data_IF_334781731194
#
_entry.id   IF_334781731194
#
_cell.length_a   1.000
_cell.length_b   1.000
_cell.length_c   1.000
_cell.angle_alpha   90.00
_cell.angle_beta   90.00
_cell.angle_gamma   90.00
#
_symmetry.space_group_name_H-M   'P 1'
#
loop_
_entity.id
_entity.type
_entity.pdbx_description
1 polymer ?
#
# COMPACT_ATOMS: atom_id res chain seq x y z
N UNK A 1 0.61 8.01 -8.20
CA UNK A 1 -0.47 9.19 -7.87
C UNK A 1 -1.58 9.29 -6.93
N UNK A 2 -2.32 9.86 -6.49
CA UNK A 2 -3.47 9.84 -5.48
C UNK A 2 -4.64 10.78 -6.15
N UNK A 3 -5.73 10.67 -5.82
CA UNK A 3 -6.95 11.07 -6.66
C UNK A 3 -8.00 11.16 -5.54
N UNK A 4 -8.85 12.44 -5.10
CA UNK A 4 -9.50 12.51 -4.45
C UNK A 4 -10.68 12.60 -5.08
N UNK A 5 -11.93 12.16 -4.82
CA UNK A 5 -13.48 11.94 -5.79
C UNK A 5 -14.38 12.19 -4.17
N UNK A 6 -15.53 12.22 -4.72
CA UNK A 6 -17.21 12.58 -4.03
C UNK A 6 -16.99 10.92 -3.64
N UNK A 7 -18.32 10.34 -2.99
CA UNK A 7 -19.02 9.67 -2.42
C UNK A 7 -19.61 8.68 -3.57
N UNK A 8 -19.82 9.42 -5.45
CA UNK A 8 -20.23 9.11 -6.32
C UNK A 8 -19.26 8.01 -7.07
N UNK A 9 -17.81 8.43 -6.63
CA UNK A 9 -16.77 8.02 -7.39
C UNK A 9 -16.23 6.57 -6.87
N UNK A 10 -17.01 6.14 -5.82
CA UNK A 10 -16.73 4.89 -4.93
C UNK A 10 -16.89 3.46 -5.66
N UNK A 11 -15.50 2.41 -5.86
CA UNK A 11 -16.13 1.61 -6.25
C UNK A 11 -17.30 0.56 -5.74
N UNK A 12 -17.98 0.47 -6.34
CA UNK A 12 -18.79 -0.89 -5.85
C UNK A 12 -18.81 -2.30 -6.55
N UNK A 13 -18.97 -2.73 -5.34
CA UNK A 13 -18.57 -4.35 -5.25
C UNK A 13 -19.75 -5.21 -5.14
N UNK A 14 -20.47 -5.99 -5.85
CA UNK A 14 -21.22 -6.72 -6.29
C UNK A 14 -20.75 -8.21 -5.96
N UNK A 15 -21.10 -8.37 -4.26
CA UNK A 15 -21.00 -9.88 -3.55
C UNK A 15 -21.92 -10.41 -3.08
N UNK A 16 -22.09 -12.00 -2.84
CA UNK A 16 -22.95 -12.26 -2.28
C UNK A 16 -23.35 -12.52 -0.98
N UNK A 17 -23.01 -11.63 -0.48
CA UNK A 17 -23.69 -10.99 0.75
C UNK A 17 -24.35 -9.26 0.81
N UNK A 18 -24.12 -9.44 -0.41
CA UNK A 18 -25.16 -7.63 -1.20
C UNK A 18 -23.82 -6.78 -2.38
N UNK A 19 -24.59 -5.65 -2.15
CA UNK A 19 -23.63 -4.38 -3.31
C UNK A 19 -23.10 -3.60 -1.46
N UNK A 20 -21.97 -3.37 -1.73
CA UNK A 20 -21.17 -2.54 -0.89
C UNK A 20 -20.22 -1.93 -1.92
N UNK A 21 -20.24 -0.65 -1.12
CA UNK A 21 -18.85 0.75 -1.89
C UNK A 21 -17.30 0.52 -1.02
N UNK A 22 -16.49 0.89 -1.72
CA UNK A 22 -15.25 0.75 -1.46
C UNK A 22 -14.59 2.14 -1.62
N UNK A 23 -14.31 3.03 -0.26
CA UNK A 23 -13.65 4.17 -0.40
C UNK A 23 -12.33 4.67 -0.85
N UNK A 24 -11.59 3.17 -0.81
CA UNK A 24 -10.41 3.24 -0.97
C UNK A 24 -9.62 2.31 -2.17
N UNK A 25 -9.40 3.15 -3.27
CA UNK A 25 -8.83 1.95 -4.78
C UNK A 25 -7.46 1.99 -4.75
N UNK A 26 -6.97 0.90 -5.01
CA UNK A 26 -5.70 1.33 -5.17
C UNK A 26 -4.80 0.41 -6.32
N UNK A 27 -4.88 0.83 -7.75
CA UNK A 27 -4.36 0.11 -8.81
C UNK A 27 -2.84 -0.16 -8.76
N UNK A 28 -2.03 -1.10 -9.54
CA UNK A 28 -0.77 -1.18 -9.46
C UNK A 28 -0.32 -1.89 -11.34
N UNK A 29 -0.01 -0.71 -12.20
CA UNK A 29 0.33 -1.03 -13.03
C UNK A 29 2.26 -1.33 -13.38
N UNK A 30 2.19 -2.45 -13.55
CA UNK A 30 3.52 -3.27 -13.66
C UNK A 30 3.65 -3.93 -15.25
N UNK A 31 4.05 -3.18 -16.00
CA UNK A 31 4.43 -3.38 -17.71
C UNK A 31 5.54 -4.56 -17.59
N UNK A 32 5.70 -5.40 -18.71
CA UNK A 32 7.04 -6.27 -18.63
C UNK A 32 7.83 -5.51 -18.72
N UNK A 33 8.48 -3.93 -19.58
CA UNK A 33 9.44 -3.07 -19.82
C UNK A 33 10.35 -2.81 -18.32
N UNK A 34 9.48 -2.69 -17.26
CA UNK A 34 10.11 -2.30 -15.87
C UNK A 34 11.09 -3.47 -15.26
N UNK A 35 11.08 -4.73 -15.67
CA UNK A 35 12.11 -5.56 -15.42
C UNK A 35 12.82 -6.14 -16.33
N UNK A 36 12.78 -4.78 -17.48
CA UNK A 36 13.71 -5.53 -18.81
C UNK A 36 12.89 -6.36 -19.61
N UNK A 37 11.67 -7.29 -19.58
CA UNK A 37 10.79 -7.74 -20.69
C UNK A 37 10.48 -7.50 -21.32
N UNK A 38 10.07 -8.13 -22.50
CA UNK A 38 9.10 -7.67 -23.79
C UNK A 38 7.21 -8.51 -23.37
N UNK A 39 6.62 -7.82 -23.71
CA UNK A 39 5.42 -8.69 -23.55
C UNK A 39 4.07 -7.95 -23.60
N UNK A 40 3.20 -8.01 -24.39
CA UNK A 40 1.70 -7.36 -24.71
C UNK A 40 1.31 -6.43 -23.24
N UNK A 41 0.93 -5.29 -23.41
CA UNK A 41 0.21 -4.49 -22.36
C UNK A 41 -1.07 -4.71 -22.69
N UNK A 42 -1.62 -5.33 -21.62
CA UNK A 42 -2.94 -5.53 -21.57
C UNK A 42 -3.72 -5.23 -20.19
N UNK A 43 -4.89 -5.68 -19.90
CA UNK A 43 -5.66 -5.66 -18.47
C UNK A 43 -4.82 -6.14 -17.62
N UNK A 44 -5.16 -5.75 -16.61
CA UNK A 44 -4.09 -6.24 -15.43
C UNK A 44 -3.47 -7.78 -15.05
N UNK A 45 -2.41 -8.20 -14.67
CA UNK A 45 -2.40 -9.77 -14.79
C UNK A 45 -2.62 -9.67 -13.20
N UNK A 46 -2.64 -11.10 -12.54
CA UNK A 46 -2.79 -11.32 -11.10
C UNK A 46 -1.80 -11.23 -10.25
N UNK A 47 -0.66 -10.16 -10.96
CA UNK A 47 0.61 -9.80 -10.22
C UNK A 47 0.40 -8.54 -10.02
N UNK A 48 -0.56 -7.97 -11.03
CA UNK A 48 -0.47 -6.25 -10.39
C UNK A 48 -1.99 -6.33 -9.59
N UNK A 49 -2.66 -7.06 -9.58
CA UNK A 49 -3.81 -7.19 -8.73
C UNK A 49 -3.66 -7.51 -7.17
N UNK A 50 -2.56 -8.63 -7.09
CA UNK A 50 -1.77 -9.12 -6.10
C UNK A 50 -0.96 -7.80 -5.20
N UNK A 51 -0.17 -7.27 -5.90
CA UNK A 51 0.48 -6.41 -5.22
C UNK A 51 -0.28 -4.73 -4.92
N UNK A 52 -1.32 -4.68 -5.89
CA UNK A 52 -2.19 -3.36 -5.73
C UNK A 52 -2.80 -3.70 -4.26
N UNK A 53 -2.92 -4.66 -4.35
CA UNK A 53 -4.04 -5.89 -2.53
C UNK A 53 -3.16 -5.62 -1.74
N UNK A 54 -2.30 -5.85 -2.15
CA UNK A 54 -0.77 -5.87 -0.50
C UNK A 54 -0.83 -4.53 -0.24
N UNK A 55 -0.35 -3.39 -1.71
CA UNK A 55 -0.55 -2.12 -0.84
C UNK A 55 -1.29 -1.79 -0.60
N UNK A 56 -2.81 -1.60 -0.75
CA UNK A 56 -3.94 -1.15 -0.19
C UNK A 56 -3.90 -1.58 1.38
N UNK A 57 -3.84 -3.51 1.49
CA UNK A 57 -3.64 -3.44 3.04
C UNK A 57 -2.67 -2.77 3.75
N UNK A 58 -1.74 -2.76 3.36
CA UNK A 58 -0.62 -1.92 4.10
C UNK A 58 -0.87 -0.78 4.58
N UNK A 59 -2.03 0.67 3.81
CA UNK A 59 -1.80 1.52 4.62
C UNK A 59 -3.81 1.80 5.09
N UNK A 60 -4.37 0.41 4.87
CA UNK A 60 -5.93 0.49 5.32
C UNK A 60 -5.56 0.69 6.44
N UNK A 61 -5.21 0.18 7.69
CA UNK A 61 -4.71 0.55 8.86
C UNK A 61 -4.40 1.94 9.47
N UNK A 62 -3.99 2.98 8.54
CA UNK A 62 -3.86 4.33 8.89
C UNK A 62 -4.81 5.06 8.08
N UNK A 63 -5.54 4.80 6.87
CA UNK A 63 -6.22 5.78 6.47
C UNK A 63 -7.42 6.55 7.97
N UNK A 64 -7.71 7.50 7.18
CA UNK A 64 -9.22 8.35 7.78
C UNK A 64 -10.54 7.87 7.96
N UNK A 65 -11.26 8.32 8.57
CA UNK A 65 -12.63 7.59 8.76
C UNK A 65 -13.35 8.39 7.70
N UNK A 66 -13.95 7.67 7.25
CA UNK A 66 -14.60 8.24 6.21
C UNK A 66 -15.95 9.35 6.50
N UNK A 67 -16.19 9.41 8.17
CA UNK A 67 -16.59 10.58 9.09
C UNK A 67 -15.89 11.38 8.99
N UNK A 68 -14.57 11.85 9.14
CA UNK A 68 -13.87 13.02 9.19
C UNK A 68 -12.94 13.09 7.83
N UNK A 69 -13.39 12.43 7.56
CA UNK A 69 -12.86 12.84 5.67
C UNK A 69 -13.32 11.85 4.49
N UNK A 70 -14.50 12.12 4.16
CA UNK A 70 -15.42 11.70 2.95
C UNK A 70 -15.39 11.75 1.87
N UNK A 71 -14.01 11.70 1.51
CA UNK A 71 -13.67 11.75 -0.11
C UNK A 71 -13.33 10.12 -0.19
N UNK A 72 -13.78 9.80 -1.53
CA UNK A 72 -12.84 8.79 -1.87
C UNK A 72 -11.81 8.67 -2.56
N UNK A 73 -10.51 7.82 -1.95
CA UNK A 73 -9.29 8.23 -3.01
C UNK A 73 -8.92 6.62 -3.43
N UNK A 74 -8.31 7.50 -4.56
CA UNK A 74 -7.92 6.26 -5.84
C UNK A 74 -6.61 6.50 -6.11
N UNK A 75 -6.00 5.45 -5.44
CA UNK A 75 -4.47 5.76 -5.84
C UNK A 75 -3.54 5.01 -6.76
N UNK A 76 -3.13 5.07 -7.58
CA UNK A 76 -2.20 4.22 -8.96
C UNK A 76 -0.90 4.86 -8.69
N UNK A 77 -0.41 2.93 -8.97
CA UNK A 77 1.31 2.76 -8.86
C UNK A 77 1.50 2.65 -9.75
N UNK A 78 2.27 3.21 -10.84
CA UNK A 78 2.85 2.85 -12.21
C UNK A 78 4.30 3.08 -11.56
N UNK A 79 4.91 1.49 -12.01
CA UNK A 79 6.09 0.63 -11.73
C UNK A 79 7.15 0.94 -13.41
N UNK A 80 7.81 2.04 -13.49
CA UNK A 80 8.73 2.48 -14.50
C UNK A 80 9.61 1.35 -14.36
N UNK A 81 10.56 0.80 -13.62
CA UNK A 81 11.64 0.30 -13.00
C UNK A 81 11.68 -0.65 -11.99
N UNK A 82 11.87 -1.70 -11.93
CA UNK A 82 12.03 -2.32 -10.50
C UNK A 82 13.14 -3.98 -10.69
N UNK A 83 13.91 -4.36 -9.58
CA UNK A 83 14.57 -5.01 -9.14
C UNK A 83 14.62 -5.46 -8.01
N UNK A 84 13.60 -5.72 -7.49
CA UNK A 84 13.48 -6.30 -6.52
C UNK A 84 11.83 -6.01 -5.84
N UNK A 85 11.50 -5.84 -4.60
CA UNK A 85 10.03 -5.31 -4.14
C UNK A 85 9.46 -4.43 -4.67
N UNK A 86 8.56 -4.76 -5.87
CA UNK A 86 8.12 -3.35 -6.73
C UNK A 86 6.82 -3.02 -5.36
N UNK A 87 5.74 -4.13 -5.17
CA UNK A 87 4.83 -4.01 -4.02
C UNK A 87 5.18 -3.18 -2.95
N UNK A 88 6.49 -3.32 -2.20
CA UNK A 88 6.94 -2.39 -1.04
C UNK A 88 6.78 -1.15 -1.57
N UNK A 89 7.53 -0.71 -2.76
CA UNK A 89 8.13 0.70 -3.15
C UNK A 89 6.52 1.15 -3.35
N UNK A 90 5.75 0.28 -4.10
CA UNK A 90 4.09 1.04 -3.62
C UNK A 90 3.16 1.48 -2.60
N UNK A 91 4.23 0.93 -1.50
CA UNK A 91 3.57 0.87 -0.30
C UNK A 91 3.94 2.07 0.42
N UNK A 92 5.40 2.30 -0.29
CA UNK A 92 5.79 3.57 0.53
C UNK A 92 5.77 4.86 -0.04
N UNK A 93 5.35 4.42 -1.29
CA UNK A 93 5.29 5.38 -2.76
C UNK A 93 3.48 5.96 -2.33
N UNK A 94 2.67 4.88 -1.69
CA UNK A 94 1.59 5.42 -1.81
C UNK A 94 1.29 6.47 -0.38
N UNK A 95 2.11 6.02 0.74
CA UNK A 95 1.81 6.37 1.68
C UNK A 95 2.36 8.12 1.72
N UNK A 96 3.71 7.99 0.98
CA UNK A 96 3.42 9.85 0.86
C UNK A 96 2.78 10.40 -0.26
N UNK A 97 2.32 9.73 -1.59
CA UNK A 97 1.44 10.48 -2.19
C UNK A 97 0.37 10.50 -1.40
N UNK A 98 -0.33 9.90 -0.62
CA UNK A 98 -1.30 10.09 0.22
C UNK A 98 -1.10 11.49 0.70
N UNK A 99 -0.34 11.48 1.63
CA UNK A 99 0.00 12.75 2.61
C UNK A 99 0.53 13.90 1.53
N UNK A 100 0.98 14.11 0.20
CA UNK A 100 1.22 15.01 -0.57
C UNK A 100 -0.21 15.26 -0.95
N UNK A 101 -1.50 14.49 -1.32
CA UNK A 101 -2.48 15.09 -1.25
C UNK A 101 -3.22 15.69 -0.23
N UNK A 102 -3.29 15.51 1.09
CA UNK A 102 -3.66 16.16 1.90
C UNK A 102 -4.21 14.85 3.09
N UNK A 103 -4.15 13.66 2.37
CA UNK A 103 -4.91 12.89 3.48
C UNK A 103 -4.20 13.10 4.41
N UNK A 104 -5.12 12.99 6.22
CA UNK A 104 -4.65 12.73 7.21
C UNK A 104 -4.42 11.46 7.42
N UNK A 105 -3.44 10.58 7.03
CA UNK A 105 -3.26 9.52 7.83
C UNK A 105 -2.65 9.21 9.19
N UNK A 106 -2.95 8.59 10.14
CA UNK A 106 -2.63 8.68 11.71
C UNK A 106 -1.50 8.22 11.27
N UNK A 107 -0.22 7.70 10.38
CA UNK A 107 0.71 7.61 10.43
C UNK A 107 1.73 6.99 9.00
N UNK A 108 2.53 7.60 8.52
CA UNK A 108 3.17 7.35 7.27
C UNK A 108 3.82 5.34 7.48
N UNK A 109 3.15 5.02 6.86
CA UNK A 109 3.94 3.63 6.03
C UNK A 109 4.51 3.36 5.71
N UNK A 110 6.14 2.76 5.77
CA UNK A 110 6.80 2.12 4.82
C UNK A 110 6.42 0.42 4.76
N UNK A 111 7.34 0.38 3.59
CA UNK A 111 7.44 -1.55 3.44
C UNK A 111 8.85 -1.69 3.41
N UNK A 112 9.35 -3.31 3.77
CA UNK A 112 10.39 -3.66 3.15
C UNK A 112 10.33 -5.12 2.71
N UNK A 113 11.16 -5.88 1.73
CA UNK A 113 11.13 -7.17 1.51
C UNK A 113 12.23 -7.87 1.89
N UNK A 114 11.83 -8.94 2.67
CA UNK A 114 13.17 -9.65 3.23
C UNK A 114 13.28 -10.82 2.18
N UNK A 115 14.78 -12.03 2.58
CA UNK A 115 14.81 -13.19 2.03
C UNK A 115 14.93 -13.96 3.72
N UNK A 116 15.48 -15.23 3.12
CA UNK A 116 15.88 -16.43 3.71
C UNK A 116 16.73 -17.19 2.91
N UNK A 117 18.08 -17.19 3.44
CA UNK A 117 19.00 -18.14 2.76
C UNK A 117 19.17 -19.46 4.02
N UNK A 118 18.98 -20.65 3.75
CA UNK A 118 18.81 -22.05 4.84
C UNK A 118 19.74 -22.56 4.40
N UNK A 119 20.52 -23.07 4.67
CA UNK A 119 21.72 -23.96 4.11
C UNK A 119 22.71 -25.01 5.22
N UNK A 120 22.28 -26.26 5.15
CA UNK A 120 23.52 -27.16 6.17
C UNK A 120 22.89 -26.74 7.55
N UNK A 121 21.98 -26.26 8.19
CA UNK A 121 21.21 -26.02 9.31
C UNK A 121 21.44 -24.41 9.83
N UNK A 122 22.21 -23.50 8.89
CA UNK A 122 22.49 -22.16 9.14
C UNK A 122 21.58 -21.56 8.42
N UNK A 123 21.41 -20.18 9.00
CA UNK A 123 20.47 -19.31 8.51
C UNK A 123 20.57 -17.98 8.25
N UNK A 124 20.70 -17.06 6.85
CA UNK A 124 21.11 -15.99 7.32
C UNK A 124 19.46 -15.23 6.50
N UNK A 125 18.94 -14.13 7.25
CA UNK A 125 18.20 -13.53 6.35
C UNK A 125 18.94 -12.02 5.69
N UNK A 126 18.22 -12.09 4.87
CA UNK A 126 19.10 -10.74 3.86
C UNK A 126 17.87 -9.57 3.93
N UNK A 127 17.91 -8.23 3.95
CA UNK A 127 17.11 -7.30 3.76
C UNK A 127 17.06 -6.46 2.69
N UNK A 128 15.92 -6.17 2.39
CA UNK A 128 15.51 -5.65 1.00
C UNK A 128 16.25 -6.04 -0.19
N UNK A 129 15.34 -7.59 -0.31
CA UNK A 129 16.10 -8.75 -1.29
C UNK A 129 15.74 -7.74 -2.80
N UNK A 130 17.15 -7.89 -3.95
CA UNK A 130 16.70 -8.05 -5.35
C UNK A 130 15.83 -9.16 -6.07
N UNK A 131 15.50 -9.34 -6.82
CA UNK A 131 14.93 -10.29 -7.88
C UNK A 131 15.33 -11.59 -7.94
N UNK A 132 16.78 -11.32 -8.09
CA UNK A 132 17.02 -12.82 -8.16
C UNK A 132 17.54 -13.44 -6.71
N UNK A 133 17.75 -12.41 -5.41
CA UNK A 133 17.94 -13.52 -3.87
C UNK A 133 15.87 -13.76 -3.54
N UNK A 134 15.06 -13.17 -4.23
CA UNK A 134 13.93 -13.36 -4.07
C UNK A 134 13.45 -14.91 -5.00
N UNK A 135 14.24 -15.27 -5.88
CA UNK A 135 13.78 -16.67 -6.80
C UNK A 135 14.73 -17.22 -6.22
N UNK A 136 15.67 -17.16 -5.71
CA UNK A 136 16.74 -18.25 -5.39
C UNK A 136 16.86 -18.57 -3.74
N UNK A 137 16.29 -17.75 -3.00
CA UNK A 137 16.14 -18.06 -1.40
C UNK A 137 15.05 -19.01 -1.06
N UNK A 138 15.21 -19.14 0.04
CA UNK A 138 14.43 -20.27 0.64
C UNK A 138 13.13 -19.62 1.07
N UNK A 139 12.96 -18.53 1.50
CA UNK A 139 11.71 -17.55 1.39
C UNK A 139 11.67 -16.48 1.40
N UNK A 140 10.60 -15.68 0.97
CA UNK A 140 10.57 -14.50 0.88
C UNK A 140 9.04 -13.90 1.84
N UNK A 141 9.58 -12.55 2.69
CA UNK A 141 8.13 -12.25 3.16
C UNK A 141 8.48 -10.75 3.05
N UNK A 142 7.29 -10.10 2.95
CA UNK A 142 6.82 -8.79 2.61
C UNK A 142 5.93 -7.95 3.98
N UNK A 143 7.16 -6.61 4.43
CA UNK A 143 6.50 -6.35 5.58
C UNK A 143 6.06 -4.88 5.61
N UNK A 144 5.25 -4.63 5.97
CA UNK A 144 4.35 -3.38 5.75
C UNK A 144 4.13 -2.97 7.28
N UNK A 145 4.43 -1.51 7.58
CA UNK A 145 3.82 -1.02 8.64
C UNK A 145 4.50 0.11 9.02
N UNK A 146 3.79 1.02 9.71
CA UNK A 146 4.14 2.40 10.91
C UNK A 146 5.34 1.97 11.47
N UNK A 147 6.06 2.98 12.40
CA UNK A 147 6.90 3.09 13.69
C UNK A 147 5.71 2.26 14.78
N UNK A 148 4.73 2.50 14.65
CA UNK A 148 4.27 1.38 15.72
C UNK A 148 3.80 0.44 15.62
N UNK A 149 3.52 -0.62 14.33
CA UNK A 149 3.65 -1.90 14.28
C UNK A 149 3.30 -2.06 13.09
N UNK A 150 3.19 -3.53 12.49
CA UNK A 150 2.71 -3.96 11.23
C UNK A 150 1.66 -3.45 11.03
N UNK A 151 1.12 -3.72 9.48
CA UNK A 151 -0.01 -3.10 8.82
C UNK A 151 -0.27 -4.25 7.85
N UNK A 152 0.48 -4.55 7.15
CA UNK A 152 0.34 -6.12 6.79
C UNK A 152 1.26 -6.89 6.18
N UNK A 153 1.60 -8.23 6.28
CA UNK A 153 2.52 -9.00 5.84
C UNK A 153 2.09 -9.69 4.75
N UNK A 154 3.00 -10.35 4.01
CA UNK A 154 2.73 -11.45 2.95
C UNK A 154 4.21 -12.47 2.94
N UNK A 155 4.25 -13.85 3.09
CA UNK A 155 5.30 -14.70 2.87
C UNK A 155 4.93 -15.65 2.24
N UNK A 156 5.89 -15.74 1.48
CA UNK A 156 6.61 -17.30 0.72
C UNK A 156 7.24 -18.12 1.28
N UNK A 157 6.98 -19.12 1.22
CA UNK A 157 8.04 -20.44 2.17
C UNK A 157 8.22 -21.79 0.99
N UNK A 158 8.84 -21.62 0.39
CA UNK A 158 9.80 -22.47 -1.00
C UNK A 158 10.48 -23.49 -0.25
N UNK A 159 10.27 -24.06 1.37
CA UNK A 159 11.23 -24.61 2.07
C UNK A 159 9.89 -25.36 2.83
N UNK A 160 10.34 -26.79 3.68
CA UNK A 160 9.28 -27.42 4.49
C UNK A 160 8.88 -26.49 5.54
N UNK A 161 9.30 -25.61 5.89
CA UNK A 161 9.06 -24.84 6.86
C UNK A 161 10.55 -23.64 7.64
N UNK A 162 9.72 -23.18 8.29
CA UNK A 162 10.87 -22.57 9.23
C UNK A 162 10.66 -22.17 11.06
N UNK A 163 11.52 -22.00 11.18
CA UNK A 163 11.34 -22.17 13.06
C UNK A 163 11.38 -20.44 13.40
N UNK A 164 10.70 -20.75 14.80
CA UNK A 164 9.86 -19.71 15.64
C UNK A 164 11.44 -19.15 15.35
N UNK A 165 13.13 -19.40 15.42
CA UNK A 165 14.06 -18.22 15.58
C UNK A 165 14.64 -17.76 14.81
N UNK A 166 13.85 -18.21 13.63
CA UNK A 166 14.44 -17.20 12.12
C UNK A 166 13.33 -16.29 12.03
N UNK A 167 12.32 -16.72 12.20
CA UNK A 167 11.18 -15.91 12.17
C UNK A 167 10.85 -14.42 12.79
N UNK A 168 11.44 -14.69 14.09
CA UNK A 168 11.81 -13.43 15.26
C UNK A 168 13.52 -12.78 14.55
N UNK A 169 14.16 -13.63 14.35
CA UNK A 169 15.35 -12.79 13.49
C UNK A 169 14.61 -11.72 12.34
N UNK A 170 14.00 -12.59 11.44
CA UNK A 170 13.75 -11.91 10.36
C UNK A 170 12.66 -10.75 10.62
N UNK A 171 11.73 -10.80 11.80
CA UNK A 171 10.66 -10.01 11.83
C UNK A 171 11.28 -8.54 12.55
N UNK A 172 12.68 -8.88 13.71
CA UNK A 172 13.16 -8.08 14.03
C UNK A 172 13.79 -6.99 13.18
N UNK A 173 14.72 -7.41 12.11
CA UNK A 173 15.78 -7.34 10.52
C UNK A 173 14.55 -6.34 9.53
N UNK A 174 13.21 -6.85 9.66
CA UNK A 174 12.34 -6.19 9.25
C UNK A 174 11.67 -4.63 9.63
N UNK A 175 11.69 -5.15 10.91
CA UNK A 175 11.45 -3.94 11.76
C UNK A 175 12.53 -2.59 12.10
N UNK A 176 13.64 -3.01 11.70
CA UNK A 176 14.99 -2.02 11.52
C UNK A 176 14.72 -1.62 10.43
N UNK A 177 14.56 -1.86 9.32
CA UNK A 177 14.72 -1.62 7.74
C UNK A 177 13.67 -0.88 7.86
N UNK A 178 12.27 -0.84 8.26
CA UNK A 178 11.39 -0.20 8.09
C UNK A 178 11.17 1.01 8.89
N UNK A 179 11.84 0.98 10.14
CA UNK A 179 12.37 2.23 10.68
C UNK A 179 13.74 3.32 9.89
N UNK A 180 14.15 2.68 9.04
CA UNK A 180 15.07 3.84 8.73
C UNK A 180 14.75 3.95 7.06
N UNK A 181 13.94 3.24 6.29
CA UNK A 181 13.03 3.61 5.66
C UNK A 181 12.04 4.93 5.90
N UNK A 182 11.11 4.92 7.01
CA UNK A 182 10.75 5.79 7.42
C UNK A 182 11.56 6.58 7.40
N UNK A 183 12.28 6.84 8.18
CA UNK A 183 13.28 8.15 8.36
C UNK A 183 13.66 9.20 7.29
N UNK A 184 14.23 7.83 6.09
CA UNK A 184 14.22 8.78 4.47
C UNK A 184 13.22 9.07 4.16
N UNK A 185 11.90 8.73 4.00
CA UNK A 185 10.40 9.14 3.87
C UNK A 185 10.69 10.39 4.75
N UNK A 186 10.52 10.56 5.74
CA UNK A 186 10.27 11.52 6.86
C UNK A 186 10.76 12.97 6.54
N UNK A 187 12.57 12.64 6.02
CA UNK A 187 13.11 13.68 5.33
C UNK A 187 12.71 14.90 4.42
N UNK A 188 11.42 14.11 3.28
CA UNK A 188 11.05 14.27 2.33
C UNK A 188 9.54 15.23 2.45
N UNK A 189 8.71 13.95 3.68
CA UNK A 189 7.23 14.77 4.30
C UNK A 189 6.95 13.60 5.48
N UNK A 190 7.14 14.12 6.58
CA UNK A 190 6.62 13.81 7.38
C UNK A 190 5.03 13.32 8.24
N UNK A 191 4.16 14.12 7.33
CA UNK A 191 3.14 14.38 8.17
C UNK A 191 1.85 14.84 6.59
N UNK A 192 0.91 14.83 6.63
CA UNK A 192 -0.28 15.76 5.02
C UNK A 192 0.02 16.52 5.59
N UNK A 193 0.07 17.39 3.79
CA UNK A 193 -0.04 19.03 3.43
C UNK A 193 -1.10 19.35 4.41
N UNK A 194 -1.19 20.54 4.85
CA UNK A 194 -1.98 21.19 5.15
C UNK A 194 -2.05 22.73 3.86
N UNK A 195 -3.01 23.37 3.33
CA UNK A 195 -4.44 22.79 2.87
C UNK A 195 -3.96 21.06 1.69
N UNK A 196 -5.31 20.61 1.03
CA UNK A 196 -5.53 19.46 0.68
C UNK A 196 -5.32 20.43 -0.63
N UNK A 197 -4.97 20.07 -1.86
CA UNK A 197 -4.34 20.36 -2.88
C UNK A 197 -5.74 21.07 -3.54
N UNK A 198 -5.69 22.23 -4.31
CA UNK A 198 -6.95 22.67 -4.89
C UNK A 198 -7.24 22.02 -5.68
N UNK A 199 -7.33 21.24 -6.75
CA UNK A 199 -7.65 20.41 -7.34
C UNK A 199 -7.91 19.41 -7.05
N UNK A 200 -7.93 18.81 -5.66
CA UNK A 200 -9.13 18.42 -4.89
C UNK A 200 -10.71 18.70 -5.07
N UNK A 201 -11.67 17.77 -5.07
CA UNK A 201 -13.28 18.23 -4.71
C UNK A 201 -13.18 19.07 -3.26
N UNK A 202 -14.05 20.25 -3.02
CA UNK A 202 -14.49 20.49 -1.75
C UNK A 202 -15.89 20.30 -1.68
N UNK A 203 -15.59 19.45 -0.47
CA UNK A 203 -16.75 18.73 0.45
C UNK A 203 -17.44 19.91 1.46
N UNK A 204 -18.78 20.33 1.25
CA UNK A 204 -19.16 21.18 2.26
C UNK A 204 -20.28 20.35 3.30
N UNK A 205 -20.34 20.25 4.38
CA UNK A 205 -21.39 19.87 4.91
C UNK A 205 -22.23 20.66 5.58
N UNK A 206 -23.83 20.52 5.36
CA UNK A 206 -25.03 21.74 5.50
C UNK A 206 -25.38 20.60 6.28
N UNK A 207 -26.02 21.12 7.72
CA UNK A 207 -27.06 20.78 8.38
C UNK A 207 -28.48 21.59 7.52
N UNK A 208 -29.15 20.81 7.10
CA UNK A 208 -30.67 21.52 6.77
C UNK A 208 -32.08 21.05 7.39
N UNK A 209 -33.11 21.52 7.70
CA UNK A 209 -34.64 21.09 7.95
C UNK A 209 -34.37 20.16 7.24
N UNK A 210 -35.59 19.51 7.95
CA UNK A 210 -36.17 17.96 6.66
C UNK A 210 -37.21 18.74 5.66
N UNK A 211 -37.90 19.71 5.87
CA UNK A 211 -38.75 20.06 5.09
C UNK A 211 -38.24 21.01 4.06
N UNK A 212 -36.79 21.34 4.22
CA UNK A 212 -36.09 21.84 2.85
C UNK A 212 -35.43 20.79 2.38
N UNK A 213 -35.41 19.74 2.25
CA UNK A 213 -34.68 19.12 1.67
C UNK A 213 -35.04 19.08 0.80
N UNK A 214 -36.18 18.81 0.08
CA UNK A 214 -36.96 19.19 -1.85
C UNK A 214 -36.09 20.46 -1.99
N UNK A 215 -35.94 21.45 -1.07
CA UNK A 215 -35.66 22.59 -1.82
C UNK A 215 -34.35 22.62 -2.39
N UNK A 216 -33.22 22.41 -1.85
CA UNK A 216 -32.05 22.26 -1.78
C UNK A 216 -31.58 20.90 -2.95
N UNK A 217 -32.35 19.67 -3.48
CA UNK A 217 -31.91 18.77 -3.94
C UNK A 217 -32.46 19.16 -5.25
N UNK A 218 -33.91 20.05 -5.58
CA UNK A 218 -34.09 20.59 -6.78
C UNK A 218 -33.30 21.24 -7.58
#
# INVERSE_FOLDING_TARGET
TTTLGTGRDAQVIDALAGERKEPCMLHCNFPPFSVGETGMMGSPKRREIGHGNLARRGVSAVMPDMTTFPYIIRIVSEITESNGSSSMASVCGTSLSLMDAGVPLKAPVAGVAMGLVLEDGKFQVLTDILGDEDHLGDMDFKVAGSAGGITALQMDIKIEGITKEIMQVALDSAHKARLHILGEMNKVLSSARPPMSEWAPTIITMKIDPETIAEVIA
#
